data_IF_715629273178
#
_entry.id   IF_715629273178
#
_cell.length_a   1.000
_cell.length_b   1.000
_cell.length_c   1.000
_cell.angle_alpha   90.00
_cell.angle_beta   90.00
_cell.angle_gamma   90.00
#
_symmetry.space_group_name_H-M   'P 1'
#
loop_
_entity.id
_entity.type
_entity.pdbx_description
1 polymer ?
#
# COMPACT_ATOMS: atom_id res chain seq x y z
N UNK A 1 -8.11 -19.01 3.05
CA UNK A 1 -7.28 -17.74 3.30
C UNK A 1 -7.45 -16.32 2.37
N UNK A 2 -7.68 -15.70 2.89
CA UNK A 2 -8.16 -14.79 2.21
C UNK A 2 -6.85 -13.63 2.31
N UNK A 3 -6.91 -12.85 1.27
CA UNK A 3 -5.57 -11.54 1.51
C UNK A 3 -6.25 -10.56 0.96
N UNK A 4 -6.01 -9.09 1.50
CA UNK A 4 -6.38 -7.72 1.27
C UNK A 4 -5.96 -6.84 0.64
N UNK A 5 -5.26 -6.26 -0.50
CA UNK A 5 -4.73 -5.98 -1.53
C UNK A 5 -4.97 -4.50 -1.37
N UNK A 6 -4.20 -3.49 -1.07
CA UNK A 6 -4.55 -1.77 -1.61
C UNK A 6 -3.27 -1.67 -2.15
N UNK A 7 -4.02 -1.57 -3.89
CA UNK A 7 -3.09 -0.76 -4.60
C UNK A 7 -3.09 0.66 -4.82
N UNK A 8 -1.86 1.06 -5.16
CA UNK A 8 -1.66 2.46 -5.20
C UNK A 8 -0.26 2.81 -5.71
N UNK A 9 0.39 3.68 -5.95
CA UNK A 9 1.66 4.45 -6.25
C UNK A 9 2.36 4.52 -4.88
N UNK A 10 3.74 4.07 -4.80
CA UNK A 10 4.52 4.55 -3.76
C UNK A 10 5.23 6.20 -3.65
N UNK A 11 5.51 6.84 -2.87
CA UNK A 11 5.97 8.13 -3.02
C UNK A 11 4.98 8.88 -2.26
N UNK A 12 5.12 10.33 -1.66
CA UNK A 12 4.20 11.09 -0.86
C UNK A 12 3.54 11.79 -2.05
N UNK A 13 3.92 11.63 -3.30
CA UNK A 13 3.54 13.02 -3.95
C UNK A 13 2.17 12.29 -4.36
N UNK A 14 1.47 11.09 -4.42
CA UNK A 14 0.53 10.39 -4.91
C UNK A 14 -0.43 10.06 -3.79
N UNK A 15 -0.27 10.71 -2.46
CA UNK A 15 -0.84 10.25 -1.69
C UNK A 15 -2.14 11.17 -1.64
N UNK A 16 -3.35 10.40 -1.19
CA UNK A 16 -4.58 11.62 -1.02
C UNK A 16 -5.34 11.75 -2.69
N UNK A 17 -4.47 10.66 -3.70
CA UNK A 17 -4.86 10.78 -5.15
C UNK A 17 -5.89 9.80 -5.37
N UNK A 18 -6.54 9.95 -6.38
CA UNK A 18 -7.97 8.50 -6.01
C UNK A 18 -7.64 7.37 -6.56
N UNK A 19 -6.51 7.59 -7.55
CA UNK A 19 -5.65 6.42 -7.47
C UNK A 19 -5.05 5.30 -6.10
N UNK A 20 -4.75 5.88 -5.37
CA UNK A 20 -4.25 5.75 -4.10
C UNK A 20 -5.81 4.74 -3.02
N UNK A 21 -6.45 5.15 -3.45
CA UNK A 21 -7.73 4.99 -2.45
C UNK A 21 -7.66 3.11 -1.74
N UNK A 22 -7.19 2.62 -2.36
CA UNK A 22 -6.48 0.99 -2.40
C UNK A 22 -5.55 1.04 -1.26
N UNK A 23 -5.16 1.70 -1.25
CA UNK A 23 -3.82 1.74 0.05
C UNK A 23 -4.37 2.20 0.89
N UNK A 24 -4.84 3.84 0.72
CA UNK A 24 -5.36 4.29 2.14
C UNK A 24 -6.64 3.24 2.84
N UNK A 25 -7.22 2.47 2.48
CA UNK A 25 -8.76 1.61 2.67
C UNK A 25 -7.64 0.69 4.10
N UNK A 26 -6.04 0.26 3.11
CA UNK A 26 -5.64 -1.08 3.91
C UNK A 26 -4.80 -0.57 5.28
N UNK A 27 -4.20 0.90 5.06
CA UNK A 27 -3.75 1.65 6.00
C UNK A 27 -4.76 2.00 7.82
N UNK A 28 -5.91 2.51 6.84
CA UNK A 28 -7.24 2.52 7.73
C UNK A 28 -7.38 1.44 8.61
N UNK A 29 -8.01 0.88 7.83
CA UNK A 29 -7.99 -0.97 8.30
C UNK A 29 -7.58 -1.39 9.43
N UNK A 30 -5.58 -1.23 9.04
CA UNK A 30 -4.54 -2.01 10.23
C UNK A 30 -4.92 -1.14 10.96
N UNK A 31 -5.14 0.27 11.42
CA UNK A 31 -5.29 1.26 12.03
C UNK A 31 -5.97 0.67 13.34
N UNK A 32 -7.62 0.44 12.95
CA UNK A 32 -8.47 -0.11 13.16
C UNK A 32 -8.46 -1.08 14.02
N UNK A 33 -7.84 -1.88 13.46
CA UNK A 33 -7.55 -3.47 14.09
C UNK A 33 -6.17 -3.45 14.98
N UNK A 34 -5.77 -2.05 14.97
CA UNK A 34 -4.23 -2.30 15.85
C UNK A 34 -3.05 -3.02 15.34
N UNK A 35 -3.11 -3.31 13.77
CA UNK A 35 -2.09 -4.42 13.50
C UNK A 35 -1.02 -3.15 12.93
N UNK A 36 0.22 -3.97 12.81
CA UNK A 36 1.38 -3.18 11.96
C UNK A 36 1.93 -3.82 10.72
N UNK A 37 2.33 -3.20 9.94
CA UNK A 37 3.31 -3.56 8.87
C UNK A 37 4.43 -3.67 9.12
N UNK A 38 5.00 -5.06 8.57
CA UNK A 38 6.28 -5.64 8.39
C UNK A 38 6.63 -5.55 6.84
N UNK A 39 7.90 -5.17 6.29
CA UNK A 39 8.70 -5.20 5.13
C UNK A 39 8.05 -6.65 4.49
N UNK A 40 8.07 -6.92 3.44
CA UNK A 40 7.74 -8.45 2.65
C UNK A 40 9.78 -8.64 2.92
N UNK A 41 9.99 -9.93 2.67
CA UNK A 41 11.25 -10.44 2.19
C UNK A 41 11.22 -10.95 0.81
N UNK A 42 10.96 -10.35 0.20
CA UNK A 42 11.07 -10.85 -1.20
C UNK A 42 11.78 -9.57 -1.92
N UNK A 43 12.78 -9.72 -3.40
CA UNK A 43 13.04 -8.89 -4.43
C UNK A 43 12.21 -7.62 -4.19
N UNK A 44 12.26 -6.37 -4.34
CA UNK A 44 10.67 -5.69 -5.08
C UNK A 44 11.46 -5.27 -6.51
N UNK A 45 10.94 -5.01 -7.12
CA UNK A 45 11.39 -4.76 -8.37
C UNK A 45 10.29 -3.29 -8.96
N UNK A 46 11.24 -2.45 -9.39
CA UNK A 46 11.09 -0.95 -9.27
C UNK A 46 10.78 -0.60 -11.16
N UNK A 47 9.97 -0.71 -11.82
CA UNK A 47 10.03 -0.07 -13.50
C UNK A 47 10.45 1.95 -13.28
N UNK A 48 11.56 1.75 -13.62
CA UNK A 48 11.48 2.97 -14.02
C UNK A 48 11.70 3.28 -15.31
N UNK A 49 10.32 3.79 -15.55
CA UNK A 49 10.40 4.22 -17.16
C UNK A 49 10.50 5.85 -17.26
N UNK A 50 11.39 5.61 -17.92
CA UNK A 50 12.13 6.91 -18.66
C UNK A 50 10.77 7.86 -19.82
#
# INVERSE_FOLDING_TARGET
MFAFVGLGNPDKIYDRTRHNIGKEIIVEFAKKEKLQFKSGKGHFFFLNVL
#
